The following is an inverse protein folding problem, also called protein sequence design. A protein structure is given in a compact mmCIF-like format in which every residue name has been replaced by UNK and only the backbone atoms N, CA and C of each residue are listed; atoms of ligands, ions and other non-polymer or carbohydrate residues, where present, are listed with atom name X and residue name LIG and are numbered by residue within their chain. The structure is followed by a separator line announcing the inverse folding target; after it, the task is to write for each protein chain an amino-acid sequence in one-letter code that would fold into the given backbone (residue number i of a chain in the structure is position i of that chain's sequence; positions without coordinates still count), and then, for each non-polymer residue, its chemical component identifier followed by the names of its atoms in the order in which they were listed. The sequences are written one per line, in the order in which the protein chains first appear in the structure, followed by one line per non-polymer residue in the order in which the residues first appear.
data_IF_745440741934
#
_entry.id   IF_745440741934
#
_cell.length_a   1.000
_cell.length_b   1.000
_cell.length_c   1.000
_cell.angle_alpha   90.00
_cell.angle_beta   90.00
_cell.angle_gamma   90.00
#
_symmetry.space_group_name_H-M   'P 1'
#
loop_
_entity.id
_entity.type
_entity.pdbx_description
1 polymer ?
#
# COMPACT_ATOMS: atom_id res chain seq x y z
N UNK A 1 1.01 54.49 -24.79
CA UNK A 1 0.41 53.30 -24.36
C UNK A 1 1.62 52.06 -24.24
N UNK A 2 2.00 52.05 -23.09
CA UNK A 2 3.60 51.06 -22.77
C UNK A 2 3.67 49.33 -23.29
N UNK A 3 3.25 48.76 -23.66
CA UNK A 3 3.65 47.61 -24.20
C UNK A 3 4.16 46.94 -22.82
N UNK A 4 3.47 46.40 -21.74
CA UNK A 4 3.90 45.84 -20.75
C UNK A 4 4.91 44.28 -21.81
N UNK A 5 6.00 44.35 -21.47
CA UNK A 5 6.79 43.28 -21.96
C UNK A 5 6.09 41.87 -21.66
N UNK A 6 5.58 41.16 -22.10
CA UNK A 6 5.01 39.68 -21.17
C UNK A 6 6.34 39.22 -20.98
N UNK A 7 6.54 39.04 -19.48
CA UNK A 7 7.23 38.14 -18.55
C UNK A 7 7.23 36.47 -18.88
N UNK A 8 7.97 36.54 -19.52
CA UNK A 8 8.05 34.91 -19.87
C UNK A 8 9.21 34.12 -19.32
N UNK A 9 9.22 33.02 -19.09
CA UNK A 9 10.32 31.91 -18.72
C UNK A 9 10.34 30.37 -19.06
N UNK A 10 11.19 29.63 -18.91
CA UNK A 10 11.14 28.47 -19.36
C UNK A 10 11.17 27.10 -17.98
N UNK A 11 10.65 25.87 -18.30
CA UNK A 11 10.80 25.09 -17.16
C UNK A 11 12.00 23.99 -17.79
N UNK A 12 12.72 23.30 -16.95
CA UNK A 12 13.37 22.33 -17.54
C UNK A 12 13.15 21.13 -16.33
N UNK A 13 12.90 19.77 -16.52
CA UNK A 13 12.92 18.81 -16.06
C UNK A 13 13.67 17.86 -16.27
N UNK A 14 13.97 17.52 -14.63
CA UNK A 14 15.27 16.77 -14.56
C UNK A 14 15.21 15.01 -15.29
N UNK A 15 13.62 14.89 -15.44
CA UNK A 15 13.68 13.43 -16.04
C UNK A 15 12.52 13.72 -17.29
N UNK A 16 12.30 13.16 -18.03
CA UNK A 16 11.27 12.92 -19.15
C UNK A 16 9.89 13.14 -18.17
N UNK A 17 9.63 13.77 -18.85
CA UNK A 17 7.98 13.66 -18.48
C UNK A 17 7.06 13.06 -18.69
N UNK A 18 6.40 11.90 -17.84
CA UNK A 18 5.17 11.15 -18.24
C UNK A 18 3.97 11.53 -19.23
N UNK A 19 3.08 10.75 -19.84
CA UNK A 19 2.06 11.12 -20.54
C UNK A 19 1.16 11.62 -19.33
N UNK A 20 -0.06 12.78 -19.92
CA UNK A 20 -1.07 13.07 -18.72
C UNK A 20 -0.52 14.01 -17.84
N UNK A 21 0.86 14.62 -18.10
CA UNK A 21 1.20 15.75 -16.95
C UNK A 21 0.57 17.47 -17.30
N UNK A 22 0.15 18.18 -16.45
CA UNK A 22 -0.53 19.29 -16.78
C UNK A 22 0.21 20.59 -16.10
N UNK A 23 0.48 21.30 -16.53
CA UNK A 23 1.03 22.60 -15.23
C UNK A 23 0.01 23.46 -15.34
N UNK A 24 -0.34 23.80 -14.23
CA UNK A 24 -1.48 24.76 -13.96
C UNK A 24 -1.04 25.63 -12.64
N UNK A 25 -1.53 27.36 -13.28
CA UNK A 25 -1.53 27.81 -12.83
C UNK A 25 -1.80 28.39 -10.94
N UNK A 26 -1.07 28.71 -10.27
CA UNK A 26 -1.48 28.42 -8.81
C UNK A 26 -3.39 29.21 -8.75
N UNK A 27 -3.61 29.91 -9.60
CA UNK A 27 -5.27 30.55 -9.01
C UNK A 27 -6.34 30.03 -10.22
N UNK A 28 -5.44 28.90 -11.12
CA UNK A 28 -5.87 27.61 -11.92
C UNK A 28 -6.53 28.82 -13.07
N UNK A 29 -6.53 29.73 -13.35
CA UNK A 29 -6.84 30.39 -14.47
C UNK A 29 -5.91 30.02 -16.07
N UNK A 30 -5.22 29.11 -15.92
CA UNK A 30 -4.21 28.97 -16.77
C UNK A 30 -3.60 27.20 -16.72
N UNK A 31 -4.02 26.47 -17.92
CA UNK A 31 -3.76 24.99 -17.56
C UNK A 31 -3.46 24.66 -18.95
N UNK A 32 -2.21 23.66 -18.93
CA UNK A 32 -1.17 23.50 -20.09
C UNK A 32 -0.64 21.93 -20.36
N UNK A 33 -0.95 21.56 -20.96
CA UNK A 33 -0.42 19.96 -21.45
C UNK A 33 0.77 19.45 -21.64
N UNK A 34 1.41 18.79 -20.56
CA UNK A 34 2.86 18.68 -21.04
C UNK A 34 3.09 17.52 -22.02
N UNK A 35 3.68 17.70 -23.30
CA UNK A 35 3.93 16.51 -24.29
C UNK A 35 4.60 15.50 -23.37
N UNK A 36 4.39 13.84 -23.18
CA UNK A 36 5.15 12.92 -22.83
C UNK A 36 6.70 13.04 -23.85
N UNK A 37 7.66 12.62 -22.52
CA UNK A 37 9.13 12.82 -22.71
C UNK A 37 9.63 14.14 -22.91
N UNK A 38 8.81 15.26 -22.29
CA UNK A 38 9.37 16.46 -22.56
C UNK A 38 10.33 16.81 -21.41
N UNK A 39 11.77 17.34 -21.81
CA UNK A 39 12.58 17.14 -21.20
C UNK A 39 12.70 19.34 -20.46
N UNK A 40 11.79 19.54 -21.64
CA UNK A 40 11.69 21.99 -21.18
C UNK A 40 10.63 21.71 -21.49
N UNK A 41 9.51 22.46 -20.87
CA UNK A 41 8.66 23.33 -22.05
C UNK A 41 8.91 24.94 -22.05
N UNK A 42 8.89 25.73 -22.72
CA UNK A 42 8.69 26.74 -23.17
C UNK A 42 7.82 27.54 -22.72
N UNK A 43 7.90 29.11 -23.20
CA UNK A 43 7.28 30.13 -23.06
C UNK A 43 5.95 30.26 -22.03
N UNK A 44 6.82 29.93 -20.44
CA UNK A 44 5.41 30.23 -19.42
C UNK A 44 5.58 31.50 -19.38
N UNK A 45 4.04 32.28 -18.63
CA UNK A 45 4.32 33.38 -17.84
C UNK A 45 5.20 33.17 -16.55
N UNK A 46 5.04 34.44 -16.07
CA UNK A 46 6.07 34.72 -15.32
C UNK A 46 5.10 34.00 -13.91
N UNK A 47 5.11 33.10 -12.77
CA UNK A 47 4.32 33.18 -12.03
C UNK A 47 4.74 32.06 -11.39
N UNK A 48 3.34 31.55 -10.41
CA UNK A 48 3.63 30.24 -9.41
C UNK A 48 2.99 29.54 -9.98
N UNK A 49 3.67 27.96 -10.28
CA UNK A 49 2.18 26.81 -11.42
C UNK A 49 2.84 25.71 -10.07
N UNK A 50 2.08 24.33 -10.06
CA UNK A 50 2.07 23.27 -9.94
C UNK A 50 2.13 22.33 -10.75
N UNK A 51 2.18 21.06 -11.15
CA UNK A 51 1.76 19.87 -11.78
C UNK A 51 0.89 19.32 -11.26
N UNK A 52 -0.43 18.51 -11.66
CA UNK A 52 -1.64 18.30 -12.23
C UNK A 52 -1.31 16.89 -12.55
N UNK A 53 -1.57 15.70 -12.27
CA UNK A 53 -2.58 14.73 -13.46
C UNK A 53 -3.51 13.82 -12.46
N UNK A 54 -4.46 12.70 -13.17
CA UNK A 54 -5.23 12.19 -12.78
C UNK A 54 -4.87 10.46 -12.80
N UNK A 55 -3.36 10.05 -13.30
CA UNK A 55 -2.73 8.90 -13.50
C UNK A 55 -1.86 8.79 -12.01
N UNK A 56 -0.93 10.19 -11.80
CA UNK A 56 0.12 9.96 -10.90
C UNK A 56 0.24 10.89 -10.12
N UNK A 57 0.69 10.49 -8.40
CA UNK A 57 0.91 11.48 -7.82
C UNK A 57 2.16 12.47 -7.63
N UNK A 58 2.08 13.37 -7.69
CA UNK A 58 3.24 14.19 -7.52
C UNK A 58 3.76 14.44 -6.61
N UNK A 59 5.05 14.61 -6.17
CA UNK A 59 5.81 15.07 -5.54
C UNK A 59 6.86 16.42 -6.13
N UNK A 60 6.87 17.38 -5.29
CA UNK A 60 7.70 18.40 -5.54
C UNK A 60 7.42 19.01 -6.92
N UNK A 61 5.82 19.24 -7.26
CA UNK A 61 4.88 19.84 -8.34
C UNK A 61 4.97 21.02 -8.11
N UNK A 62 5.75 21.82 -7.31
CA UNK A 62 5.11 23.07 -6.85
C UNK A 62 6.49 23.84 -7.59
N UNK A 63 6.50 25.21 -8.39
CA UNK A 63 7.40 25.85 -9.14
C UNK A 63 7.27 27.48 -9.63
N UNK A 64 8.25 28.10 -9.79
CA UNK A 64 8.06 29.42 -9.88
C UNK A 64 9.07 29.86 -11.34
N UNK A 65 8.01 30.57 -12.17
CA UNK A 65 8.61 30.96 -13.35
C UNK A 65 9.10 32.35 -13.27
N UNK A 66 10.40 32.74 -13.01
CA UNK A 66 11.05 33.99 -13.18
C UNK A 66 10.98 34.57 -14.79
N UNK A 67 11.05 35.76 -14.94
CA UNK A 67 11.07 36.34 -16.59
C UNK A 67 12.76 36.16 -16.79
N UNK A 68 13.14 35.43 -18.09
CA UNK A 68 14.12 35.37 -18.67
C UNK A 68 14.91 34.57 -17.93
N UNK A 69 14.28 33.15 -17.07
CA UNK A 69 15.47 32.68 -16.36
C UNK A 69 14.87 31.07 -16.90
N UNK A 70 15.23 29.98 -16.83
CA UNK A 70 15.11 28.57 -16.80
C UNK A 70 14.70 27.92 -15.37
N UNK A 71 13.52 27.37 -15.05
CA UNK A 71 13.73 27.03 -13.36
C UNK A 71 13.86 25.84 -13.78
N UNK A 72 14.64 25.09 -13.06
CA UNK A 72 15.02 23.70 -12.98
C UNK A 72 13.92 22.77 -12.06
N UNK A 73 13.26 21.88 -12.47
CA UNK A 73 12.45 21.37 -11.75
C UNK A 73 12.50 19.84 -11.36
N UNK A 74 12.34 19.01 -10.34
CA UNK A 74 12.49 17.74 -9.56
C UNK A 74 11.46 16.76 -9.41
N UNK A 75 10.17 16.91 -9.95
CA UNK A 75 9.03 15.94 -9.80
C UNK A 75 9.17 14.55 -9.77
N UNK A 76 8.92 14.28 -8.67
CA UNK A 76 8.60 12.49 -8.74
C UNK A 76 6.98 12.11 -8.59
N UNK A 77 7.40 11.21 -9.91
CA UNK A 77 5.59 10.79 -10.42
C UNK A 77 5.81 9.40 -9.92
N UNK A 78 4.69 8.95 -8.79
CA UNK A 78 3.75 7.78 -8.64
C UNK A 78 2.43 7.45 -9.12
N UNK A 79 3.10 6.48 -9.97
CA UNK A 79 1.54 6.09 -10.47
C UNK A 79 0.81 5.47 -9.78
N UNK A 80 -0.07 6.15 -9.64
CA UNK A 80 -1.65 5.89 -8.27
C UNK A 80 -2.14 4.29 -9.29
N UNK A 81 -2.54 3.63 -9.99
CA UNK A 81 -2.32 2.67 -10.54
C UNK A 81 -2.17 1.35 -10.09
N UNK A 82 -0.50 1.65 -9.81
CA UNK A 82 0.68 0.91 -9.21
C UNK A 82 0.36 0.80 -7.62
N UNK A 83 0.29 2.29 -7.62
CA UNK A 83 -0.04 2.17 -5.81
C UNK A 83 -1.15 1.10 -4.84
N UNK A 84 -2.49 1.37 -5.93
CA UNK A 84 -3.46 0.71 -5.85
C UNK A 84 -3.61 -0.61 -5.29
N UNK A 85 -2.87 -1.13 -7.15
CA UNK A 85 -2.54 -2.31 -7.16
C UNK A 85 -1.57 -3.10 -6.07
N UNK A 86 -0.76 -2.37 -5.62
CA UNK A 86 -0.37 -2.72 -4.72
C UNK A 86 -0.71 -2.91 -3.28
N UNK A 87 -1.97 -1.39 -2.58
CA UNK A 87 -2.71 -1.64 -1.85
C UNK A 87 -3.32 -2.78 -1.71
N UNK A 88 -3.78 -2.98 -2.73
CA UNK A 88 -4.80 -4.18 -2.66
C UNK A 88 -4.17 -5.17 -2.29
N UNK A 89 -2.75 -5.98 -3.06
CA UNK A 89 -2.30 -7.08 -2.81
C UNK A 89 -1.68 -7.46 -1.36
N UNK A 90 -1.35 -5.99 -0.71
CA UNK A 90 -1.21 -6.10 0.59
C UNK A 90 -2.09 -6.42 1.54
N UNK A 91 -3.80 -5.84 1.28
CA UNK A 91 -4.53 -6.43 2.24
C UNK A 91 -5.29 -7.62 1.50
N UNK A 92 -5.24 -8.28 0.50
CA UNK A 92 -5.23 -9.68 -0.12
C UNK A 92 -4.46 -11.04 0.61
N UNK A 93 -3.31 -10.12 0.89
CA UNK A 93 -2.33 -11.31 1.85
C UNK A 93 -2.36 -11.12 2.97
N UNK A 94 -2.68 -9.75 4.08
CA UNK A 94 -3.33 -9.53 5.21
C UNK A 94 -4.56 -10.58 5.54
N UNK A 95 -5.90 -10.49 5.07
CA UNK A 95 -6.66 -11.57 4.95
C UNK A 95 -6.94 -12.78 4.87
N UNK A 96 -5.93 -13.24 3.94
CA UNK A 96 -5.41 -14.82 3.87
C UNK A 96 -5.09 -15.19 4.95
N UNK A 97 -3.73 -14.33 5.84
CA UNK A 97 -3.28 -15.09 6.91
C UNK A 97 -3.93 -14.67 7.69
N UNK A 98 -5.00 -13.81 8.12
CA UNK A 98 -6.23 -13.54 8.90
C UNK A 98 -7.06 -14.93 9.01
N UNK A 99 -7.71 -15.03 7.68
CA UNK A 99 -8.71 -16.41 7.72
C UNK A 99 -7.64 -17.47 7.75
N UNK A 100 -5.94 -17.97 7.78
CA UNK A 100 -5.76 -18.69 8.21
C UNK A 100 -5.41 -19.01 9.24
N UNK A 101 -5.02 -18.15 9.91
CA UNK A 101 -5.36 -17.73 11.52
C UNK A 101 -6.44 -18.36 12.20
N UNK A 102 -8.01 -17.94 11.98
CA UNK A 102 -9.05 -17.91 12.26
C UNK A 102 -9.25 -19.91 11.79
N UNK A 103 -9.11 -20.33 11.06
CA UNK A 103 -8.81 -21.67 10.99
C UNK A 103 -8.03 -22.54 11.82
N UNK A 104 -6.74 -21.86 11.92
CA UNK A 104 -6.09 -22.79 12.92
C UNK A 104 -6.53 -22.52 14.55
N UNK A 105 -6.94 -21.20 14.50
CA UNK A 105 -7.59 -21.13 16.11
C UNK A 105 -8.32 -22.45 16.41
N UNK A 106 -9.61 -22.60 15.16
CA UNK A 106 -10.90 -22.94 15.33
C UNK A 106 -9.91 -24.47 15.48
N UNK A 107 -9.38 -24.76 14.43
CA UNK A 107 -9.10 -26.60 14.40
C UNK A 107 -7.97 -26.96 16.02
N UNK A 108 -7.72 -25.96 16.36
CA UNK A 108 -7.12 -26.23 17.81
C UNK A 108 -8.33 -26.13 19.04
N UNK A 109 -9.29 -25.60 18.78
CA UNK A 109 -10.15 -25.70 19.50
C UNK A 109 -11.11 -26.75 19.40
N UNK A 110 -11.03 -27.45 18.15
CA UNK A 110 -11.75 -28.87 18.12
C UNK A 110 -10.87 -29.47 18.33
N UNK A 111 -9.29 -30.05 18.39
CA UNK A 111 -8.68 -30.82 19.03
C UNK A 111 -8.33 -30.93 20.69
N UNK A 112 -9.19 -29.82 21.43
CA UNK A 112 -8.74 -29.62 22.76
C UNK A 112 -10.19 -30.27 23.18
N UNK A 113 -11.83 -30.25 22.34
CA UNK A 113 -13.10 -30.28 22.82
C UNK A 113 -12.58 -31.72 22.82
N UNK A 114 -11.79 -32.54 21.71
CA UNK A 114 -11.93 -33.69 21.50
C UNK A 114 -11.28 -34.86 22.16
N UNK A 115 -9.63 -33.72 22.71
CA UNK A 115 -9.19 -34.44 23.76
C UNK A 115 -9.97 -34.36 25.28
N UNK A 116 -10.21 -33.82 25.54
CA UNK A 116 -11.58 -34.26 26.84
C UNK A 116 -12.88 -34.09 26.43
N UNK A 117 -13.16 -34.63 25.64
CA UNK A 117 -14.41 -35.58 25.56
C UNK A 117 -13.45 -37.11 25.81
N UNK A 118 -12.58 -37.23 25.05
CA UNK A 118 -11.78 -38.39 25.65
C UNK A 118 -11.32 -38.64 27.19
N UNK A 119 -11.14 -37.42 27.08
CA UNK A 119 -10.63 -37.39 28.92
C UNK A 119 -11.99 -37.80 29.87
N UNK A 120 -13.01 -37.38 29.44
CA UNK A 120 -13.90 -38.08 30.64
C UNK A 120 -14.58 -39.41 30.17
N UNK A 121 -14.69 -39.94 28.83
CA UNK A 121 -14.75 -41.50 28.82
C UNK A 121 -13.61 -42.23 29.29
N UNK A 122 -12.71 -41.94 30.16
CA UNK A 122 -11.07 -42.36 30.84
C UNK A 122 -11.32 -43.19 31.87
N UNK A 123 -12.77 -42.61 32.94
CA UNK A 123 -12.94 -42.63 33.96
C UNK A 123 -14.24 -43.80 33.97
N UNK A 124 -14.78 -44.47 33.11
CA UNK A 124 -16.02 -45.30 32.54
C UNK A 124 -15.64 -47.00 32.49
N UNK A 125 -14.81 -47.32 31.69
CA UNK A 125 -14.33 -48.38 31.63
C UNK A 125 -12.79 -48.63 31.51
N UNK A 126 -12.09 -50.13 32.67
CA UNK A 126 -10.54 -50.04 32.98
C UNK A 126 -10.13 -50.64 31.36
N UNK A 127 -11.03 -51.15 30.82
CA UNK A 127 -10.52 -52.14 29.18
C UNK A 127 -10.15 -51.14 28.30
N UNK A 128 -10.44 -49.96 28.04
CA UNK A 128 -10.57 -48.89 26.71
C UNK A 128 -9.62 -47.90 27.24
N UNK A 129 -8.80 -48.13 28.39
CA UNK A 129 -8.14 -46.73 29.03
C UNK A 129 -6.52 -46.52 28.06
N UNK A 130 -6.03 -47.67 27.31
CA UNK A 130 -4.78 -47.57 27.16
C UNK A 130 -4.82 -46.74 25.72
N UNK A 131 -5.68 -46.93 24.75
CA UNK A 131 -6.46 -46.80 23.38
C UNK A 131 -6.85 -45.46 23.68
N UNK A 132 -7.40 -44.75 24.69
CA UNK A 132 -8.00 -43.70 24.57
C UNK A 132 -6.72 -42.59 25.63
N UNK A 133 -5.38 -43.25 26.06
CA UNK A 133 -4.49 -42.61 26.26
C UNK A 133 -3.54 -42.56 24.95
N UNK A 134 -3.60 -43.23 24.36
CA UNK A 134 -2.35 -43.29 23.21
C UNK A 134 -3.33 -41.69 21.99
N UNK A 135 -4.50 -41.87 21.69
CA UNK A 135 -5.36 -40.80 21.12
C UNK A 135 -5.01 -39.40 21.72
N UNK A 136 -5.63 -39.17 23.24
CA UNK A 136 -4.71 -38.02 23.72
C UNK A 136 -3.43 -37.58 23.88
N UNK A 137 -2.74 -38.27 23.43
CA UNK A 137 -1.34 -37.84 22.84
C UNK A 137 -1.42 -37.75 21.79
N UNK A 138 -1.79 -38.31 20.88
CA UNK A 138 -1.57 -37.74 19.50
C UNK A 138 -2.87 -36.41 19.71
N UNK A 139 -3.25 -36.05 20.03
CA UNK A 139 -4.29 -34.89 19.84
C UNK A 139 -3.11 -33.96 20.62
N UNK A 140 -2.79 -34.22 21.46
CA UNK A 140 -1.77 -33.05 22.32
C UNK A 140 -0.37 -32.67 21.43
N UNK A 141 -0.10 -33.81 21.13
CA UNK A 141 1.14 -33.58 19.92
C UNK A 141 0.59 -32.45 18.79
N UNK A 142 -0.51 -32.48 17.85
CA UNK A 142 -0.95 -31.37 17.18
C UNK A 142 -0.95 -30.24 17.98
N UNK A 143 -1.83 -30.10 18.92
CA UNK A 143 -1.72 -29.08 20.03
C UNK A 143 -0.41 -27.72 19.85
N UNK A 144 0.62 -27.78 20.09
CA UNK A 144 2.11 -27.16 19.98
C UNK A 144 1.91 -26.95 18.70
N UNK A 145 1.92 -27.48 17.56
CA UNK A 145 2.14 -27.29 15.88
C UNK A 145 1.33 -25.94 15.62
N UNK A 146 -0.09 -26.30 16.39
CA UNK A 146 -1.23 -25.41 15.92
C UNK A 146 -0.77 -23.47 16.50
N UNK A 147 -0.04 -23.98 17.72
CA UNK A 147 0.15 -22.61 17.79
C UNK A 147 1.14 -21.99 17.68
N UNK A 148 2.10 -23.20 17.18
CA UNK A 148 3.23 -22.17 16.18
C UNK A 148 2.97 -21.11 15.27
N UNK A 149 2.11 -22.33 14.03
CA UNK A 149 1.31 -21.79 13.18
C UNK A 149 0.86 -20.48 13.45
N UNK A 150 0.00 -20.57 14.63
CA UNK A 150 -0.60 -19.07 14.88
C UNK A 150 0.37 -18.01 14.86
N UNK A 151 1.60 -18.10 16.02
CA UNK A 151 2.06 -17.30 16.67
C UNK A 151 3.18 -16.82 14.64
N UNK A 152 3.61 -17.65 14.08
CA UNK A 152 4.02 -17.48 12.81
C UNK A 152 3.42 -16.17 12.08
N UNK A 153 2.04 -16.35 11.91
CA UNK A 153 1.36 -15.32 11.12
C UNK A 153 1.05 -14.35 11.70
N UNK A 154 1.47 -14.09 12.73
CA UNK A 154 1.02 -12.76 13.70
C UNK A 154 1.99 -11.85 12.95
N UNK A 155 3.17 -11.71 12.65
CA UNK A 155 4.03 -10.61 12.41
C UNK A 155 3.89 -10.46 10.85
N UNK A 156 4.05 -10.79 9.95
CA UNK A 156 3.43 -10.54 8.53
C UNK A 156 2.14 -10.20 8.68
N UNK A 157 0.92 -10.29 9.10
CA UNK A 157 0.13 -9.78 9.41
C UNK A 157 -0.10 -8.11 9.38
N UNK A 158 0.58 -8.09 10.60
CA UNK A 158 1.49 -6.62 10.69
C UNK A 158 1.48 -5.83 9.87
N UNK A 159 2.53 -6.53 9.36
CA UNK A 159 3.57 -5.97 8.23
C UNK A 159 2.74 -5.40 7.03
N UNK A 160 1.91 -6.67 6.89
CA UNK A 160 0.96 -6.31 5.16
C UNK A 160 -0.17 -4.92 5.65
N UNK A 161 -0.44 -5.29 6.88
CA UNK A 161 -1.42 -3.96 7.50
C UNK A 161 -1.04 -2.80 7.39
N UNK A 162 0.32 -2.58 8.06
CA UNK A 162 1.01 -1.30 7.65
C UNK A 162 1.55 -1.07 6.48
N UNK A 163 1.99 -1.99 5.44
CA UNK A 163 2.24 -1.67 3.83
C UNK A 163 0.82 -1.03 3.52
N UNK A 164 -0.32 -1.82 4.00
CA UNK A 164 -1.50 -1.61 3.20
C UNK A 164 -2.34 0.26 4.17
N UNK A 165 -2.03 0.25 4.43
CA UNK A 165 -2.46 1.90 5.63
C UNK A 165 -1.32 2.66 4.82
N UNK A 166 -0.05 2.61 4.78
CA UNK A 166 0.91 3.69 3.93
C UNK A 166 0.44 4.02 2.63
N UNK A 167 0.29 2.86 2.02
CA UNK A 167 -0.71 3.07 1.04
C UNK A 167 -2.03 3.87 0.40
N UNK A 168 -2.51 3.61 1.32
CA UNK A 168 -3.91 4.28 1.54
C UNK A 168 -3.82 5.41 1.60
N UNK A 169 -2.68 6.26 2.71
CA UNK A 169 -2.74 7.80 3.39
C UNK A 169 -1.88 8.01 1.21
N UNK A 170 -0.77 7.50 1.24
CA UNK A 170 -0.32 8.17 -0.05
C UNK A 170 -1.18 8.65 -0.87
N UNK A 171 -2.54 8.00 -1.59
CA UNK A 171 -3.63 7.80 -1.97
C UNK A 171 -4.51 8.85 -1.74
N UNK A 172 -4.98 9.06 -0.58
CA UNK A 172 -5.60 10.41 0.24
C UNK A 172 -4.63 11.81 0.25
N UNK A 173 -3.64 11.32 -0.10
CA UNK A 173 -2.38 13.02 -0.32
C UNK A 173 -2.24 13.29 -1.19
N UNK A 174 -2.36 12.61 -2.45
CA UNK A 174 -2.32 12.86 -3.86
C UNK A 174 -3.24 13.18 -4.17
#
# INVERSE_FOLDING_TARGET
MQHLVPQIGHIAFEAPVPEGIVIVSTDGSTRFLVEEGAIVYEKLGAGTYHLESGQYIIHNGDFRISHRRTTHVNPQFHDILLIEKDRDKYKFKRNLLIGSLVITAGYRGYLQYESENIYKSYGSEILEGDANHKQIEELDQLKPIMDGISVFTIFPIIYYHGKYLQMKRWLQTG
#
